data_IF_870725105866
#
_entry.id   IF_870725105866
#
_cell.length_a   1.000
_cell.length_b   1.000
_cell.length_c   1.000
_cell.angle_alpha   90.00
_cell.angle_beta   90.00
_cell.angle_gamma   90.00
#
_symmetry.space_group_name_H-M   'P 1'
#
loop_
_entity.id
_entity.type
_entity.pdbx_description
1 polymer ?
#
# COMPACT_ATOMS: atom_id res chain seq x y z
N UNK A 1 -13.33 33.78 -16.31
CA UNK A 1 -11.89 34.04 -17.90
C UNK A 1 -11.06 34.24 -17.44
N UNK A 2 -9.91 33.16 -17.49
CA UNK A 2 -8.74 33.67 -17.17
C UNK A 2 -8.59 35.16 -17.98
N UNK A 3 -7.11 36.11 -18.01
CA UNK A 3 -6.92 37.28 -18.71
C UNK A 3 -6.06 36.28 -19.17
N UNK A 4 -6.20 36.30 -20.83
CA UNK A 4 -4.83 36.06 -21.97
C UNK A 4 -3.88 37.16 -21.38
N UNK A 5 -2.49 36.60 -21.13
CA UNK A 5 -1.62 37.30 -20.84
C UNK A 5 -0.29 37.06 -20.33
N UNK A 6 -0.02 35.71 -20.06
CA UNK A 6 1.09 35.29 -19.21
C UNK A 6 1.32 33.34 -19.89
N UNK A 7 1.50 33.35 -20.96
CA UNK A 7 1.73 31.59 -21.19
C UNK A 7 2.91 31.37 -20.79
N UNK A 8 3.53 31.61 -19.11
CA UNK A 8 4.77 31.64 -18.42
C UNK A 8 3.90 29.77 -17.89
N UNK A 9 4.83 28.77 -17.94
CA UNK A 9 5.45 27.10 -17.38
C UNK A 9 3.99 27.27 -16.19
N UNK A 10 3.08 26.16 -15.83
CA UNK A 10 2.29 26.19 -14.71
C UNK A 10 3.12 26.09 -14.09
N UNK A 11 4.22 25.05 -13.77
CA UNK A 11 4.75 24.42 -12.86
C UNK A 11 6.95 25.32 -13.16
N UNK A 12 6.76 25.18 -11.89
CA UNK A 12 8.78 25.25 -11.98
C UNK A 12 9.63 24.01 -11.96
N UNK A 13 10.71 23.98 -12.49
CA UNK A 13 11.67 23.01 -12.56
C UNK A 13 12.06 22.87 -10.95
N UNK A 14 12.17 21.89 -10.75
CA UNK A 14 12.98 21.31 -9.14
C UNK A 14 14.36 20.66 -9.37
N UNK A 15 15.21 21.37 -8.54
CA UNK A 15 16.47 20.79 -8.37
C UNK A 15 16.57 19.47 -7.26
N UNK A 16 15.21 18.38 -7.45
CA UNK A 16 15.72 17.22 -6.85
C UNK A 16 16.92 16.63 -6.48
N UNK A 17 16.95 16.72 -8.13
CA UNK A 17 18.24 15.64 -8.48
C UNK A 17 19.41 15.96 -7.77
N UNK A 18 20.02 17.16 -7.77
CA UNK A 18 20.86 17.76 -7.03
C UNK A 18 21.21 18.18 -5.84
N UNK A 19 19.84 17.97 -5.52
CA UNK A 19 19.24 18.31 -3.67
C UNK A 19 19.63 16.93 -2.85
N UNK A 20 19.80 15.71 -3.88
CA UNK A 20 19.59 14.44 -3.97
C UNK A 20 21.23 13.98 -3.75
N UNK A 21 21.78 14.38 -4.23
CA UNK A 21 22.95 14.25 -4.85
C UNK A 21 24.55 14.78 -3.13
N UNK A 22 23.89 15.99 -2.23
CA UNK A 22 24.96 16.82 -1.83
C UNK A 22 24.65 16.41 -0.23
N UNK A 23 26.07 16.18 0.28
CA UNK A 23 25.65 16.44 1.74
C UNK A 23 24.51 16.69 2.08
N UNK A 24 23.29 16.15 2.97
CA UNK A 24 22.53 16.09 3.03
C UNK A 24 22.59 17.42 4.69
N UNK A 25 23.49 16.92 5.68
CA UNK A 25 24.10 17.84 6.29
C UNK A 25 24.51 19.39 6.70
N UNK A 26 25.18 19.30 5.42
CA UNK A 26 26.12 20.12 5.20
C UNK A 26 25.09 21.27 3.99
N UNK A 27 24.13 20.89 3.01
CA UNK A 27 23.38 21.73 2.78
C UNK A 27 22.48 21.96 3.57
N UNK A 28 21.42 21.43 4.29
CA UNK A 28 20.57 21.82 4.72
C UNK A 28 21.30 22.97 6.45
N UNK A 29 22.57 22.90 7.05
CA UNK A 29 22.81 23.73 7.81
C UNK A 29 23.56 25.37 6.91
N UNK A 30 23.39 25.39 5.76
CA UNK A 30 23.45 26.02 4.66
C UNK A 30 22.64 27.12 4.45
N UNK A 31 21.52 26.32 4.34
CA UNK A 31 19.71 26.75 3.87
C UNK A 31 19.63 27.53 5.03
N UNK A 32 19.71 26.69 6.64
CA UNK A 32 19.61 27.17 7.58
C UNK A 32 20.24 28.66 8.17
N UNK A 33 21.63 28.11 7.84
CA UNK A 33 22.22 29.59 8.23
C UNK A 33 21.57 31.14 7.26
N UNK A 34 21.10 30.60 5.65
CA UNK A 34 20.22 31.31 4.84
C UNK A 34 18.98 32.43 5.90
N UNK A 35 18.44 31.43 5.95
CA UNK A 35 16.86 31.32 6.47
C UNK A 35 17.11 32.13 7.89
N UNK A 36 17.99 32.05 8.89
CA UNK A 36 18.54 32.63 9.97
C UNK A 36 18.80 34.26 9.45
N UNK A 37 19.41 34.28 9.01
CA UNK A 37 20.37 35.70 8.13
C UNK A 37 19.23 37.21 7.43
N UNK A 38 18.11 36.24 6.60
CA UNK A 38 17.10 36.73 6.03
C UNK A 38 16.04 37.38 7.44
N UNK A 39 16.33 38.73 7.43
CA UNK A 39 15.66 39.83 8.34
C UNK A 39 14.28 40.43 7.60
N UNK A 40 13.38 40.80 8.72
CA UNK A 40 12.16 41.53 8.03
C UNK A 40 12.06 41.96 6.79
N UNK A 41 13.16 42.47 6.42
CA UNK A 41 12.72 43.48 4.86
C UNK A 41 13.04 42.37 3.69
N UNK A 42 13.32 41.43 4.14
CA UNK A 42 14.12 40.62 2.62
C UNK A 42 13.00 38.76 2.78
N UNK A 43 11.71 39.31 2.83
CA UNK A 43 10.51 38.39 2.62
C UNK A 43 11.17 37.44 1.88
N UNK A 44 11.56 37.84 0.63
CA UNK A 44 11.70 37.32 -0.64
C UNK A 44 12.80 36.12 -0.54
N UNK A 45 14.09 36.49 -0.02
CA UNK A 45 15.09 35.70 0.41
C UNK A 45 14.84 34.45 1.68
N UNK A 46 13.86 34.97 2.73
CA UNK A 46 13.15 33.95 3.25
C UNK A 46 12.54 33.14 2.85
N UNK A 47 11.62 33.31 2.14
CA UNK A 47 10.44 32.88 0.76
C UNK A 47 11.87 31.55 0.31
N UNK A 48 12.36 32.19 -0.39
CA UNK A 48 13.52 31.19 -0.99
C UNK A 48 14.25 30.26 -0.38
N UNK A 49 14.55 30.32 1.06
CA UNK A 49 15.11 29.75 1.79
C UNK A 49 14.48 28.52 2.14
N UNK A 50 13.28 29.33 2.55
CA UNK A 50 12.41 28.09 2.91
C UNK A 50 11.79 27.03 1.99
N UNK A 51 11.58 27.75 0.44
CA UNK A 51 11.69 26.61 -0.63
C UNK A 51 13.03 25.44 -0.59
N UNK A 52 13.89 26.33 -0.74
CA UNK A 52 15.09 25.36 -0.54
C UNK A 52 14.81 24.22 0.46
N UNK A 53 14.86 25.13 1.77
CA UNK A 53 14.12 24.10 2.53
C UNK A 53 13.56 22.64 2.43
N UNK A 54 12.65 23.39 2.01
CA UNK A 54 11.22 22.60 1.64
C UNK A 54 11.70 21.19 0.56
N UNK A 55 12.83 21.65 -0.72
CA UNK A 55 13.08 20.85 -1.80
C UNK A 55 14.43 19.65 -1.57
N UNK A 56 15.27 20.46 -0.61
CA UNK A 56 15.97 19.49 -0.03
C UNK A 56 15.60 18.58 0.77
N UNK A 57 14.61 18.47 1.84
CA UNK A 57 14.02 17.77 2.76
C UNK A 57 13.09 16.48 1.65
N UNK A 58 12.27 17.29 0.58
CA UNK A 58 11.45 16.60 -0.02
C UNK A 58 12.83 15.44 -1.19
N UNK A 59 13.77 15.80 -1.62
CA UNK A 59 14.90 15.17 -2.32
C UNK A 59 15.72 14.20 -1.66
N UNK A 60 15.30 14.17 -0.08
CA UNK A 60 15.40 13.27 0.79
C UNK A 60 14.23 12.21 1.31
N UNK A 61 13.14 12.50 0.67
CA UNK A 61 12.20 11.86 0.83
C UNK A 61 11.19 11.85 3.08
N UNK A 62 11.95 13.20 2.91
CA UNK A 62 11.60 13.82 4.00
C UNK A 62 10.27 14.45 4.39
N UNK A 63 8.88 13.84 4.25
CA UNK A 63 7.68 14.45 3.56
C UNK A 63 7.11 15.66 4.37
N UNK A 64 7.22 14.74 6.00
CA UNK A 64 6.84 16.05 6.92
C UNK A 64 7.73 17.03 7.17
N UNK A 65 8.87 17.48 7.10
CA UNK A 65 9.24 18.41 7.03
C UNK A 65 9.44 19.14 6.24
N UNK A 66 9.35 18.58 4.99
CA UNK A 66 9.56 18.93 3.40
C UNK A 66 7.99 20.04 3.31
N UNK A 67 6.96 19.33 4.10
CA UNK A 67 5.97 20.10 4.19
C UNK A 67 5.62 21.15 5.44
N UNK A 68 6.24 21.10 6.19
CA UNK A 68 6.41 21.73 7.67
C UNK A 68 7.23 23.06 7.06
N UNK A 69 8.19 23.16 6.14
CA UNK A 69 8.85 24.60 5.66
C UNK A 69 7.90 25.06 4.79
N UNK A 70 7.38 24.34 3.69
CA UNK A 70 6.20 25.01 2.69
C UNK A 70 4.71 25.65 3.98
N UNK A 71 4.39 24.91 4.96
CA UNK A 71 3.74 25.60 5.71
C UNK A 71 3.73 26.75 6.47
N UNK A 72 5.08 27.15 6.85
CA UNK A 72 5.94 28.40 7.22
C UNK A 72 5.70 29.50 5.73
N UNK A 73 5.24 29.13 4.75
CA UNK A 73 5.17 30.21 3.66
C UNK A 73 3.46 30.71 3.70
N UNK A 74 3.34 32.26 3.88
CA UNK A 74 2.23 32.45 3.19
C UNK A 74 1.87 32.63 1.66
N UNK A 75 1.41 31.75 0.91
CA UNK A 75 1.18 31.46 -0.31
C UNK A 75 0.18 32.37 -0.47
N UNK A 76 -0.37 33.56 -0.21
CA UNK A 76 -0.97 34.57 -0.68
C UNK A 76 0.14 35.88 -1.14
N UNK A 77 1.31 35.51 -0.40
CA UNK A 77 2.10 36.76 -0.87
C UNK A 77 3.24 36.03 -1.74
N UNK A 78 3.04 34.95 -1.82
CA UNK A 78 4.33 34.70 -3.03
C UNK A 78 3.73 34.84 -4.90
N UNK A 79 5.00 35.27 -5.19
CA UNK A 79 4.30 35.62 -6.67
C UNK A 79 5.59 35.36 -7.47
N UNK A 80 5.39 35.10 -8.90
CA UNK A 80 6.38 35.00 -9.86
C UNK A 80 6.88 33.82 -9.69
N UNK A 81 7.71 32.83 -9.91
CA UNK A 81 8.83 32.00 -9.51
C UNK A 81 8.22 31.06 -8.16
N UNK A 82 8.46 31.87 -7.28
CA UNK A 82 8.21 31.28 -5.54
C UNK A 82 7.23 30.56 -5.68
N UNK A 83 6.01 31.47 -6.26
CA UNK A 83 4.71 30.88 -5.87
C UNK A 83 4.17 29.59 -7.17
N UNK A 84 5.14 29.90 -8.12
CA UNK A 84 5.28 28.19 -8.89
C UNK A 84 6.12 27.07 -8.25
N UNK A 85 7.31 27.20 -7.68
CA UNK A 85 7.69 26.38 -6.90
C UNK A 85 7.09 25.78 -5.60
N UNK A 86 6.36 26.70 -5.06
CA UNK A 86 5.33 26.25 -4.29
C UNK A 86 4.16 25.34 -4.00
N UNK A 87 3.77 25.67 -5.64
CA UNK A 87 2.92 24.79 -5.90
C UNK A 87 3.36 23.61 -6.18
N UNK A 88 4.56 23.80 -6.97
CA UNK A 88 5.05 22.23 -7.93
C UNK A 88 5.32 21.56 -6.31
N UNK A 89 5.88 21.82 -5.52
CA UNK A 89 6.66 21.19 -4.05
C UNK A 89 5.36 21.01 -3.37
N UNK A 90 3.96 21.18 -3.44
CA UNK A 90 2.75 20.72 -2.74
C UNK A 90 2.28 19.69 -3.27
N UNK A 91 2.44 19.82 -5.01
CA UNK A 91 1.95 19.05 -5.56
C UNK A 91 2.90 17.67 -5.77
N UNK A 92 3.72 17.79 -5.60
CA UNK A 92 4.81 16.62 -5.28
C UNK A 92 4.51 15.84 -4.20
N UNK A 93 4.65 16.81 -3.15
CA UNK A 93 4.51 16.01 -1.74
C UNK A 93 2.41 14.96 -1.73
N UNK A 94 2.03 15.90 -2.56
CA UNK A 94 0.53 15.12 -2.65
C UNK A 94 0.72 13.71 -3.30
N UNK A 95 1.58 14.13 -4.84
CA UNK A 95 1.56 12.77 -5.49
C UNK A 95 2.52 11.42 -4.94
N UNK A 96 2.93 12.14 -4.01
CA UNK A 96 4.25 11.11 -3.09
C UNK A 96 3.57 10.22 -2.27
N UNK A 97 2.00 10.83 -1.56
CA UNK A 97 1.15 10.34 -0.56
C UNK A 97 1.18 8.49 -0.68
N UNK A 98 1.12 7.63 0.32
CA UNK A 98 1.30 6.73 0.14
C UNK A 98 0.06 5.84 0.66
N UNK A 99 -1.32 6.75 1.16
CA UNK A 99 -2.22 6.78 1.88
C UNK A 99 -3.00 6.84 0.59
N UNK A 100 -3.72 6.27 0.09
CA UNK A 100 -5.05 6.62 -1.07
C UNK A 100 -6.49 6.34 -0.34
N UNK A 101 -6.31 5.82 0.75
CA UNK A 101 -7.68 6.31 1.68
C UNK A 101 -7.77 7.26 2.79
N UNK A 102 -6.76 8.26 3.22
CA UNK A 102 -6.83 8.64 4.53
C UNK A 102 -6.65 10.01 4.32
N UNK A 103 -7.35 10.36 3.26
CA UNK A 103 -6.99 12.13 3.05
C UNK A 103 -7.52 12.86 1.49
N UNK A 104 -8.15 11.19 0.95
CA UNK A 104 -9.02 12.31 -0.53
C UNK A 104 -8.15 13.37 -1.32
N UNK A 105 -7.00 13.33 -1.75
CA UNK A 105 -6.25 14.21 -2.02
C UNK A 105 -5.40 13.66 -3.29
N UNK A 106 -5.01 12.53 -3.58
CA UNK A 106 -4.60 11.70 -4.42
C UNK A 106 -5.09 11.76 -5.51
N UNK A 107 -6.11 11.53 -5.66
CA UNK A 107 -6.90 11.57 -7.41
C UNK A 107 -6.89 13.22 -7.80
N UNK A 108 -7.15 14.34 -6.90
CA UNK A 108 -7.28 15.56 -7.00
C UNK A 108 -5.57 16.21 -7.75
N UNK A 109 -4.78 15.69 -7.25
CA UNK A 109 -3.39 15.99 -7.06
C UNK A 109 -2.99 15.38 -8.41
N UNK A 110 -3.53 14.18 -9.11
CA UNK A 110 -3.50 13.64 -10.34
C UNK A 110 -3.83 14.69 -11.04
N UNK A 111 -5.07 15.02 -11.37
CA UNK A 111 -5.95 16.11 -11.95
C UNK A 111 -5.12 17.41 -12.48
N UNK A 112 -4.83 18.00 -11.17
CA UNK A 112 -3.90 19.07 -11.07
C UNK A 112 -2.39 18.57 -11.84
N UNK A 113 -1.48 17.58 -12.00
CA UNK A 113 -0.52 17.73 -12.36
C UNK A 113 -0.40 17.27 -14.05
N UNK A 114 -1.36 17.49 -14.64
CA UNK A 114 -1.95 17.30 -15.91
C UNK A 114 -0.98 18.51 -16.90
N UNK A 115 0.26 18.36 -17.82
CA UNK A 115 0.91 19.14 -17.66
C UNK A 115 2.58 19.66 -17.13
N UNK A 116 2.81 18.97 -16.14
CA UNK A 116 3.94 19.10 -15.31
C UNK A 116 4.81 17.54 -15.99
N UNK A 117 5.47 18.08 -17.24
CA UNK A 117 6.94 16.96 -17.83
C UNK A 117 7.31 16.23 -16.91
N UNK A 118 8.33 16.62 -15.86
CA UNK A 118 9.14 16.60 -15.06
C UNK A 118 8.39 15.61 -13.84
N UNK A 119 6.96 15.77 -13.61
CA UNK A 119 6.40 14.72 -12.83
C UNK A 119 5.41 13.80 -13.09
N UNK A 120 5.64 13.18 -14.50
CA UNK A 120 5.29 12.19 -15.01
C UNK A 120 5.34 10.80 -14.65
N UNK A 121 6.44 10.50 -13.82
CA UNK A 121 6.54 9.63 -13.06
C UNK A 121 6.00 9.34 -11.98
N UNK A 122 6.00 10.40 -10.78
CA UNK A 122 5.45 10.52 -9.89
C UNK A 122 3.36 10.56 -10.03
N UNK A 123 3.11 10.92 -11.13
CA UNK A 123 1.58 11.08 -11.68
C UNK A 123 1.87 9.50 -12.04
N UNK A 124 2.43 8.60 -12.27
CA UNK A 124 2.28 7.35 -12.85
C UNK A 124 2.42 6.30 -11.66
N UNK A 125 2.86 6.97 -10.58
CA UNK A 125 3.27 6.24 -9.29
C UNK A 125 1.82 6.71 -8.54
N UNK A 126 1.49 7.79 -8.22
CA UNK A 126 -0.14 7.85 -8.17
C UNK A 126 -0.96 7.13 -8.18
N UNK A 127 -0.96 6.88 -9.66
CA UNK A 127 -2.44 6.16 -10.50
C UNK A 127 -2.50 5.08 -10.33
N UNK A 128 -1.05 3.76 -10.03
CA UNK A 128 -0.67 3.16 -9.50
C UNK A 128 -1.31 2.59 -8.21
N UNK A 129 -1.17 3.86 -7.80
CA UNK A 129 -1.56 3.29 -6.05
C UNK A 129 -3.13 3.59 -5.59
N UNK A 130 -3.87 3.98 -6.97
CA UNK A 130 -5.18 4.63 -6.78
C UNK A 130 -5.58 2.99 -7.57
N UNK A 131 -4.91 1.71 -7.92
CA UNK A 131 -5.58 0.94 -8.57
C UNK A 131 -5.50 0.92 -10.07
N UNK A 132 -5.16 2.12 -10.53
CA UNK A 132 -5.24 3.29 -12.12
C UNK A 132 -4.19 2.01 -12.96
N UNK A 133 -4.23 1.28 -13.27
CA UNK A 133 -2.71 0.65 -13.64
C UNK A 133 -3.26 1.12 -15.21
N UNK A 134 -3.89 0.85 -15.77
CA UNK A 134 -4.22 1.63 -17.20
C UNK A 134 -3.71 2.92 -17.57
N UNK A 135 -4.31 4.02 -16.70
CA UNK A 135 -3.66 5.73 -16.52
C UNK A 135 -2.50 5.83 -16.31
N UNK A 136 -1.53 4.49 -15.42
CA UNK A 136 -0.37 4.59 -15.02
C UNK A 136 0.47 3.91 -16.46
N UNK A 137 0.16 3.18 -16.84
CA UNK A 137 0.69 2.53 -18.19
C UNK A 137 0.82 3.39 -19.47
N UNK A 138 -0.32 4.45 -19.59
CA UNK A 138 -0.35 5.53 -20.81
C UNK A 138 0.68 6.23 -20.55
N UNK A 139 1.40 6.71 -19.33
CA UNK A 139 2.33 7.42 -18.96
C UNK A 139 3.68 6.41 -18.95
N UNK A 140 3.74 5.52 -18.94
CA UNK A 140 5.17 4.59 -19.04
C UNK A 140 6.28 4.74 -20.28
N UNK A 141 6.36 5.36 -21.02
CA UNK A 141 6.96 6.00 -22.14
C UNK A 141 7.41 7.41 -21.67
N UNK A 142 6.65 8.33 -21.11
CA UNK A 142 7.49 9.55 -20.53
C UNK A 142 8.05 9.55 -18.88
N UNK A 143 7.40 8.28 -18.34
CA UNK A 143 7.92 7.71 -17.16
C UNK A 143 9.40 7.69 -17.20
N UNK A 144 9.84 6.48 -18.12
CA UNK A 144 11.43 6.36 -17.54
C UNK A 144 12.31 7.75 -17.60
N UNK A 145 11.75 8.89 -18.86
CA UNK A 145 12.19 9.89 -18.93
C UNK A 145 12.61 10.72 -17.63
N UNK A 146 11.21 11.11 -16.98
CA UNK A 146 11.13 11.80 -16.19
C UNK A 146 11.57 11.13 -14.80
N UNK A 147 11.86 9.96 -14.63
CA UNK A 147 12.12 9.50 -13.61
C UNK A 147 13.81 9.47 -13.68
N UNK A 148 14.56 9.97 -14.56
CA UNK A 148 16.44 10.54 -14.16
C UNK A 148 16.09 12.36 -13.41
N UNK A 149 14.74 12.93 -13.31
CA UNK A 149 15.19 14.08 -13.04
C UNK A 149 14.22 13.91 -11.21
N UNK A 150 13.90 12.91 -11.15
CA UNK A 150 14.23 12.83 -9.41
C UNK A 150 15.08 12.56 -8.94
N UNK A 151 15.10 12.90 -7.58
CA UNK A 151 16.21 12.31 -6.84
C UNK A 151 16.27 11.11 -6.60
N UNK A 152 17.72 10.32 -6.08
CA UNK A 152 18.05 8.94 -6.05
C UNK A 152 16.77 8.15 -5.07
N UNK A 153 16.49 9.21 -3.81
CA UNK A 153 15.48 8.35 -2.69
C UNK A 153 14.18 8.35 -3.25
N UNK A 154 13.44 9.78 -3.76
CA UNK A 154 12.11 9.47 -4.91
C UNK A 154 12.18 8.29 -5.60
N UNK A 155 13.17 8.06 -6.41
CA UNK A 155 13.26 7.15 -7.32
C UNK A 155 12.99 5.90 -7.11
N UNK A 156 13.50 5.63 -5.60
CA UNK A 156 13.70 3.95 -4.57
C UNK A 156 12.13 4.16 -4.19
N UNK A 157 10.91 5.26 -3.96
CA UNK A 157 10.39 5.15 -3.58
C UNK A 157 8.94 4.87 -4.35
N UNK A 158 8.92 5.52 -5.78
CA UNK A 158 8.10 5.45 -6.66
C UNK A 158 8.04 3.84 -7.94
N UNK A 159 9.68 2.91 -7.87
CA UNK A 159 9.97 2.06 -8.56
C UNK A 159 8.93 0.96 -8.53
N UNK A 160 8.60 0.94 -7.12
CA UNK A 160 7.80 -0.60 -6.81
C UNK A 160 6.78 -0.39 -7.45
N UNK A 161 5.68 0.82 -7.39
CA UNK A 161 4.57 1.09 -8.07
C UNK A 161 4.19 1.16 -9.57
N UNK A 162 5.69 2.14 -10.14
CA UNK A 162 5.61 1.68 -11.56
C UNK A 162 5.97 0.33 -12.17
N UNK A 163 6.70 -0.50 -11.49
CA UNK A 163 6.96 -1.60 -11.84
C UNK A 163 5.72 -2.48 -11.42
N UNK A 164 4.42 -2.24 -10.52
CA UNK A 164 4.02 -3.37 -10.35
C UNK A 164 2.49 -2.68 -11.61
N UNK A 165 2.28 -1.41 -11.44
CA UNK A 165 1.75 -1.02 -12.62
C UNK A 165 2.11 -1.67 -14.35
N UNK A 166 3.33 -1.67 -14.53
CA UNK A 166 3.80 -1.98 -15.88
C UNK A 166 3.62 -3.42 -16.25
N UNK A 167 3.92 -4.41 -14.87
CA UNK A 167 3.22 -6.15 -14.84
C UNK A 167 1.77 -6.02 -15.25
N UNK A 168 0.97 -5.21 -14.65
CA UNK A 168 -0.15 -5.32 -14.50
C UNK A 168 -1.49 -5.06 -16.04
N UNK A 169 -0.67 -3.74 -16.07
CA UNK A 169 -0.70 -3.56 -17.44
C UNK A 169 0.00 -4.45 -19.24
N UNK A 170 0.38 -5.51 -18.61
CA UNK A 170 1.37 -6.45 -19.64
C UNK A 170 2.23 -5.80 -20.40
N UNK A 171 3.28 -4.53 -19.62
CA UNK A 171 3.73 -3.53 -20.77
C UNK A 171 5.54 -4.57 -20.04
N UNK A 172 5.75 -5.04 -20.91
CA UNK A 172 6.92 -6.16 -20.26
C UNK A 172 8.41 -5.30 -20.72
N UNK A 173 8.44 -4.34 -21.78
CA UNK A 173 9.27 -3.73 -21.61
C UNK A 173 9.85 -2.60 -21.03
N UNK A 174 9.08 -2.16 -20.75
CA UNK A 174 9.07 -1.03 -19.72
C UNK A 174 9.05 -2.01 -18.40
N UNK A 175 8.60 -3.18 -17.96
CA UNK A 175 8.72 -3.64 -16.83
C UNK A 175 10.04 -4.21 -16.91
N UNK A 176 10.42 -4.12 -17.66
CA UNK A 176 12.29 -5.04 -17.90
C UNK A 176 12.85 -3.75 -17.85
N UNK A 177 12.76 -2.83 -18.11
CA UNK A 177 13.85 -1.02 -18.12
C UNK A 177 13.25 -0.76 -16.90
N UNK A 178 12.17 -0.89 -16.12
CA UNK A 178 12.10 -0.35 -14.81
C UNK A 178 12.75 -1.33 -13.57
N UNK A 179 12.76 -3.03 -13.63
CA UNK A 179 13.33 -3.71 -13.34
C UNK A 179 14.58 -3.90 -12.96
N UNK A 180 15.41 -2.95 -14.19
CA UNK A 180 16.55 -3.38 -14.35
C UNK A 180 17.75 -1.85 -13.78
N UNK A 181 16.43 -0.60 -13.08
CA UNK A 181 16.93 0.21 -11.75
C UNK A 181 16.78 -0.14 -10.74
N UNK A 182 15.94 -0.92 -10.27
CA UNK A 182 16.30 -1.05 -8.36
C UNK A 182 17.74 -2.08 -8.11
N UNK A 183 18.55 -2.57 -8.99
CA UNK A 183 19.73 -2.43 -8.53
C UNK A 183 20.93 -1.24 -8.29
N UNK A 184 20.32 -0.07 -8.54
CA UNK A 184 20.77 1.07 -8.96
C UNK A 184 20.59 1.69 -7.06
N UNK A 185 19.57 1.05 -6.13
CA UNK A 185 18.99 1.37 -5.44
C UNK A 185 19.57 0.43 -4.28
N UNK A 186 20.06 0.64 -3.01
CA UNK A 186 20.83 -0.06 -2.36
C UNK A 186 19.43 -0.92 -1.64
N UNK A 187 18.71 0.13 -0.91
CA UNK A 187 17.23 -0.26 -0.36
C UNK A 187 16.78 -1.05 -0.62
N UNK A 188 16.36 -1.13 -2.50
CA UNK A 188 15.49 -1.76 -3.23
C UNK A 188 16.38 -3.33 -3.54
N UNK A 189 17.33 -3.16 -3.38
CA UNK A 189 18.44 -4.33 -3.82
C UNK A 189 17.75 -5.73 -3.85
N UNK A 190 17.56 -6.44 -2.47
CA UNK A 190 17.55 -7.30 -1.80
C UNK A 190 15.92 -7.22 -0.88
N UNK A 191 15.37 -6.04 -1.34
CA UNK A 191 14.45 -5.96 -0.72
C UNK A 191 12.88 -6.67 -0.71
N UNK A 192 11.79 -7.00 -0.12
CA UNK A 192 11.14 -7.76 -0.05
C UNK A 192 10.22 -7.57 -1.67
N UNK A 193 10.05 -5.88 -1.87
CA UNK A 193 9.16 -5.49 -2.77
C UNK A 193 9.79 -5.78 -3.96
N UNK A 194 11.40 -6.11 -4.52
CA UNK A 194 12.05 -6.15 -5.82
C UNK A 194 11.92 -7.56 -6.09
N UNK A 195 11.55 -8.43 -4.87
CA UNK A 195 11.69 -10.00 -4.68
C UNK A 195 10.36 -10.43 -5.19
N UNK A 196 9.10 -10.30 -4.27
CA UNK A 196 7.87 -9.98 -4.96
C UNK A 196 7.37 -9.66 -6.48
N UNK A 197 7.85 -8.39 -6.75
CA UNK A 197 7.89 -7.82 -8.31
C UNK A 197 8.09 -8.95 -9.33
N UNK A 198 9.63 -9.37 -9.17
CA UNK A 198 9.80 -10.27 -9.90
C UNK A 198 9.13 -11.90 -10.23
N UNK A 199 8.59 -12.38 -8.52
CA UNK A 199 8.16 -13.16 -8.86
C UNK A 199 6.82 -13.42 -9.42
N UNK A 200 6.24 -12.10 -9.48
CA UNK A 200 5.29 -11.72 -10.31
C UNK A 200 5.00 -11.85 -11.63
N UNK A 201 6.44 -10.92 -12.05
CA UNK A 201 6.98 -11.63 -13.32
C UNK A 201 6.92 -13.20 -13.96
N UNK A 202 7.56 -13.19 -13.11
CA UNK A 202 7.51 -15.07 -13.30
C UNK A 202 6.25 -15.99 -13.27
N UNK A 203 5.38 -15.39 -12.30
CA UNK A 203 3.74 -16.08 -12.21
C UNK A 203 3.27 -15.34 -13.82
N UNK A 204 3.34 -14.82 -14.26
CA UNK A 204 2.55 -14.38 -15.15
C UNK A 204 3.19 -14.81 -16.12
N UNK A 205 4.22 -14.90 -16.94
CA UNK A 205 5.15 -15.51 -17.37
C UNK A 205 4.94 -16.98 -17.76
N UNK A 206 4.56 -17.58 -16.59
CA UNK A 206 4.40 -19.03 -16.41
C UNK A 206 4.99 -19.94 -15.98
N UNK A 207 6.32 -19.29 -15.76
CA UNK A 207 7.09 -20.13 -14.66
C UNK A 207 7.35 -20.38 -13.50
N UNK A 208 6.19 -20.55 -12.67
CA UNK A 208 5.50 -21.17 -11.26
C UNK A 208 6.67 -21.61 -10.51
N UNK A 209 7.79 -22.27 -11.32
CA UNK A 209 8.88 -22.61 -9.67
C UNK A 209 9.49 -21.34 -9.33
N UNK A 210 9.84 -20.33 -10.05
CA UNK A 210 10.83 -19.49 -10.37
C UNK A 210 9.86 -18.15 -9.29
N UNK A 211 8.54 -18.33 -9.38
CA UNK A 211 7.52 -17.61 -8.91
C UNK A 211 7.29 -17.70 -7.04
N UNK A 212 7.31 -18.97 -7.55
CA UNK A 212 7.07 -19.73 -6.18
C UNK A 212 8.25 -19.78 -5.01
N UNK A 213 9.28 -19.87 -5.91
CA UNK A 213 10.84 -19.27 -5.15
C UNK A 213 10.91 -17.78 -4.54
N UNK A 214 10.78 -16.90 -5.43
CA UNK A 214 10.47 -15.79 -5.46
C UNK A 214 9.89 -14.95 -4.13
N UNK A 215 8.19 -15.82 -3.74
CA UNK A 215 7.62 -15.19 -3.27
C UNK A 215 7.87 -15.88 -1.82
N UNK A 216 8.39 -17.10 -1.53
CA UNK A 216 8.84 -17.30 -0.30
C UNK A 216 10.25 -16.27 0.06
N UNK A 217 10.94 -16.53 -0.60
CA UNK A 217 11.92 -15.40 -0.38
C UNK A 217 11.53 -13.48 0.41
N UNK A 218 10.26 -13.23 -0.61
CA UNK A 218 10.08 -12.15 -0.30
C UNK A 218 8.77 -12.53 1.01
N UNK A 219 8.58 -12.97 1.39
CA UNK A 219 7.72 -13.14 2.43
C UNK A 219 7.78 -13.45 3.68
N UNK A 220 9.48 -13.74 3.77
CA UNK A 220 10.29 -13.51 5.33
C UNK A 220 10.27 -11.97 5.60
N UNK A 221 10.26 -11.17 5.16
CA UNK A 221 9.91 -9.41 5.34
C UNK A 221 8.62 -9.43 6.35
N UNK A 222 8.71 -8.09 6.32
CA UNK A 222 7.84 -7.44 7.36
C UNK A 222 6.99 -6.44 6.72
N UNK A 223 7.16 -5.88 5.53
CA UNK A 223 6.78 -4.86 4.88
C UNK A 223 5.27 -5.29 4.21
N UNK A 224 4.79 -4.54 3.33
CA UNK A 224 3.69 -4.26 2.64
C UNK A 224 4.25 -5.95 1.48
N UNK A 225 5.21 -5.77 0.82
CA UNK A 225 5.60 -6.37 -0.56
C UNK A 225 5.63 -8.03 0.06
N UNK A 226 6.07 -7.72 1.56
CA UNK A 226 6.10 -9.55 2.40
C UNK A 226 4.83 -9.86 2.53
N UNK A 227 3.51 -9.24 3.27
CA UNK A 227 2.54 -9.64 3.20
C UNK A 227 1.57 -9.85 1.53
N UNK A 228 1.64 -9.00 0.85
CA UNK A 228 1.50 -9.38 -0.68
C UNK A 228 2.13 -10.91 -1.12
N UNK A 229 3.47 -10.98 -1.03
CA UNK A 229 3.56 -12.44 -0.85
C UNK A 229 3.17 -13.70 -0.12
N UNK A 230 2.57 -13.54 0.96
CA UNK A 230 2.62 -14.78 1.76
C UNK A 230 1.18 -14.90 1.40
N UNK A 231 0.34 -14.06 0.82
CA UNK A 231 -0.84 -14.32 0.24
C UNK A 231 -1.07 -14.89 -1.27
N UNK A 232 0.33 -14.33 -1.81
CA UNK A 232 0.12 -14.82 -3.24
C UNK A 232 1.00 -16.74 -3.27
N UNK A 233 2.11 -16.44 -2.39
CA UNK A 233 1.83 -18.27 -1.94
C UNK A 233 0.70 -19.08 -1.41
N UNK A 234 0.06 -18.43 -0.68
CA UNK A 234 -1.31 -19.16 -0.41
C UNK A 234 -2.29 -19.45 -1.86
N UNK A 235 -2.88 -18.54 -2.60
CA UNK A 235 -3.41 -18.74 -3.62
C UNK A 235 -2.60 -19.62 -4.73
N UNK A 236 -1.44 -19.43 -4.80
CA UNK A 236 -0.74 -20.22 -5.69
C UNK A 236 -0.59 -21.45 -5.34
N UNK A 237 0.10 -21.69 -4.36
CA UNK A 237 0.04 -23.26 -3.23
C UNK A 237 -1.64 -24.04 -3.72
N UNK A 238 -2.13 -23.58 -3.53
CA UNK A 238 -3.72 -23.64 -3.42
C UNK A 238 -4.31 -24.16 -5.16
N UNK A 239 -4.08 -23.13 -5.79
CA UNK A 239 -4.20 -23.88 -7.24
C UNK A 239 -3.60 -24.84 -7.59
N UNK A 240 -2.08 -24.72 -7.25
CA UNK A 240 -1.54 -25.71 -8.08
C UNK A 240 -1.46 -27.02 -6.99
N UNK A 241 -2.10 -27.20 -6.34
CA UNK A 241 -2.29 -27.82 -5.56
C UNK A 241 -0.76 -28.53 -4.63
N UNK A 242 0.32 -27.57 -4.43
CA UNK A 242 1.71 -27.10 -4.20
C UNK A 242 1.78 -27.67 -2.69
N UNK A 243 0.88 -26.31 -2.04
CA UNK A 243 0.98 -26.17 -0.72
C UNK A 243 0.21 -26.95 -0.03
N UNK A 244 0.20 -27.65 1.54
CA UNK A 244 -0.97 -28.66 1.98
C UNK A 244 -1.54 -27.41 2.89
N UNK A 245 -2.99 -27.77 3.02
CA UNK A 245 -3.62 -26.97 3.60
C UNK A 245 -3.65 -26.51 5.25
N UNK A 246 -2.96 -27.46 6.15
CA UNK A 246 -2.41 -26.90 7.23
C UNK A 246 -1.33 -25.80 7.43
N UNK A 247 -0.23 -26.11 6.14
CA UNK A 247 0.67 -25.12 5.98
C UNK A 247 0.50 -23.93 5.45
N UNK A 248 -0.48 -23.61 4.51
CA UNK A 248 -1.45 -22.73 3.93
C UNK A 248 -1.80 -21.82 5.11
N UNK A 249 -2.72 -22.47 6.32
CA UNK A 249 -3.70 -21.95 7.29
C UNK A 249 -2.13 -21.35 8.18
N UNK A 250 -1.16 -22.42 8.34
CA UNK A 250 -0.20 -21.75 9.36
C UNK A 250 0.40 -20.45 8.71
N UNK A 251 0.61 -20.05 7.85
CA UNK A 251 1.06 -19.40 7.00
C UNK A 251 0.31 -17.97 7.04
N UNK A 252 -1.44 -17.93 6.96
CA UNK A 252 -2.35 -17.01 7.34
C UNK A 252 -2.29 -16.98 8.83
N UNK A 253 -2.13 -17.62 9.63
CA UNK A 253 -2.03 -17.14 11.50
C UNK A 253 -1.28 -16.67 11.75
N UNK A 254 -0.12 -16.68 11.21
CA UNK A 254 0.85 -15.58 11.35
C UNK A 254 0.99 -14.53 10.54
N UNK A 255 0.23 -14.20 9.44
CA UNK A 255 0.25 -13.49 8.11
C UNK A 255 -0.40 -12.01 9.36
N UNK A 256 -1.85 -12.64 9.88
CA UNK A 256 -2.72 -11.71 10.75
C UNK A 256 -2.28 -10.99 11.33
N UNK A 257 -1.50 -11.35 12.25
CA UNK A 257 -0.56 -10.60 13.34
C UNK A 257 0.19 -9.49 12.44
N UNK A 258 1.11 -9.97 11.54
CA UNK A 258 1.53 -8.91 10.93
C UNK A 258 0.90 -7.74 10.26
N UNK A 259 0.06 -7.74 9.81
CA UNK A 259 -0.72 -6.91 9.13
C UNK A 259 -2.15 -7.12 9.07
N UNK A 260 -2.67 -5.80 9.63
CA UNK A 260 -3.94 -5.70 9.62
C UNK A 260 -5.01 -4.37 9.71
N UNK A 261 -5.88 -4.21 8.98
CA UNK A 261 -6.57 -2.70 9.13
C UNK A 261 -6.53 -2.32 8.04
N UNK A 262 -6.46 -3.03 7.05
CA UNK A 262 -6.47 -2.25 5.57
C UNK A 262 -7.19 -3.03 4.17
N UNK A 263 -7.15 -2.69 3.27
CA UNK A 263 -7.71 -3.88 2.04
C UNK A 263 -7.02 -5.09 1.81
N UNK A 264 -5.61 -5.48 2.22
CA UNK A 264 -4.36 -5.92 2.45
C UNK A 264 -5.33 -7.17 3.14
N UNK A 265 -4.95 -6.43 4.59
CA UNK A 265 -5.50 -7.32 6.02
C UNK A 265 -6.96 -8.04 5.75
N UNK A 266 -7.57 -7.19 5.01
CA UNK A 266 -9.27 -7.34 4.55
C UNK A 266 -9.22 -9.26 3.71
N UNK A 267 -8.18 -8.62 2.62
CA UNK A 267 -7.82 -9.83 1.92
C UNK A 267 -7.24 -11.01 2.43
N UNK A 268 -6.55 -10.97 2.89
CA UNK A 268 -6.08 -12.02 4.19
C UNK A 268 -6.51 -12.23 4.96
N UNK A 269 -7.79 -11.86 5.68
CA UNK A 269 -8.95 -12.48 6.61
C UNK A 269 -9.83 -13.40 5.68
N UNK A 270 -10.01 -12.78 4.79
CA UNK A 270 -11.36 -13.35 3.63
C UNK A 270 -10.59 -14.96 3.16
N UNK A 271 -8.96 -14.80 2.83
CA UNK A 271 -9.10 -16.27 3.00
C UNK A 271 -7.85 -16.96 3.85
N UNK A 272 -7.88 -15.96 4.81
CA UNK A 272 -7.84 -17.20 6.38
C UNK A 272 -9.44 -17.69 6.81
N UNK A 273 -10.19 -17.12 6.40
CA UNK A 273 -11.75 -18.24 7.10
C UNK A 273 -11.75 -18.81 5.95
N UNK A 274 -11.75 -18.85 4.18
CA UNK A 274 -11.37 -19.77 3.51
C UNK A 274 -10.95 -21.28 3.88
N UNK A 275 -9.81 -20.94 3.74
CA UNK A 275 -8.52 -21.74 4.06
C UNK A 275 -9.38 -22.88 5.14
N UNK A 276 -9.06 -21.50 6.66
CA UNK A 276 -9.42 -22.42 7.71
C UNK A 276 -10.70 -23.01 8.04
N UNK A 277 -11.95 -23.13 7.07
CA UNK A 277 -13.12 -23.66 7.13
C UNK A 277 -13.21 -25.33 6.11
N UNK A 278 -11.95 -24.67 4.97
CA UNK A 278 -11.58 -26.36 4.32
C UNK A 278 -10.75 -27.37 5.35
N UNK A 279 -10.39 -26.62 6.10
CA UNK A 279 -9.46 -27.20 7.30
C UNK A 279 -10.20 -27.69 8.43
N UNK A 280 -11.38 -27.75 8.34
CA UNK A 280 -12.47 -28.03 9.81
C UNK A 280 -12.00 -26.97 11.35
N UNK A 281 -10.88 -26.33 11.10
CA UNK A 281 -10.55 -25.70 12.22
C UNK A 281 -11.62 -24.34 11.90
N UNK A 282 -12.97 -24.65 12.55
CA UNK A 282 -13.85 -23.82 13.20
C UNK A 282 -13.59 -22.10 14.00
N UNK A 283 -12.61 -22.70 14.96
CA UNK A 283 -12.48 -21.29 15.82
C UNK A 283 -11.72 -20.32 14.80
N UNK A 284 -10.53 -20.35 13.95
CA UNK A 284 -9.82 -19.00 13.36
C UNK A 284 -11.05 -19.24 12.26
N UNK A 285 -11.79 -19.88 11.51
CA UNK A 285 -12.72 -19.62 10.79
C UNK A 285 -13.79 -18.42 11.12
N UNK A 286 -14.12 -18.92 12.08
CA UNK A 286 -15.39 -17.56 12.93
C UNK A 286 -14.84 -16.17 13.35
N UNK A 287 -13.38 -16.69 13.58
CA UNK A 287 -12.69 -15.40 14.06
C UNK A 287 -12.15 -14.48 12.88
N UNK A 288 -12.28 -15.11 11.85
CA UNK A 288 -11.57 -14.32 10.79
C UNK A 288 -13.05 -13.33 10.25
N UNK A 289 -14.29 -14.35 10.15
CA UNK A 289 -15.44 -13.26 9.53
C UNK A 289 -15.86 -12.64 10.89
N UNK A 290 -15.80 -12.96 12.38
CA UNK A 290 -16.07 -11.68 13.08
C UNK A 290 -15.09 -10.55 12.87
N UNK A 291 -13.83 -10.72 12.55
CA UNK A 291 -13.44 -9.35 12.10
C UNK A 291 -13.54 -8.82 10.97
N UNK A 292 -13.68 -9.81 9.85
CA UNK A 292 -14.32 -8.90 8.48
C UNK A 292 -15.74 -8.42 8.38
N UNK A 293 -16.46 -8.72 9.53
CA UNK A 293 -17.96 -8.06 9.58
C UNK A 293 -17.73 -6.12 10.63
N UNK A 294 -16.45 -6.79 11.08
CA UNK A 294 -16.32 -5.29 11.65
C UNK A 294 -16.25 -3.90 10.83
N UNK A 295 -15.92 -4.28 10.00
CA UNK A 295 -15.63 -3.14 8.60
C UNK A 295 -16.97 -3.45 7.46
N UNK A 296 -17.41 -4.75 7.30
CA UNK A 296 -18.11 -5.01 6.09
C UNK A 296 -19.24 -3.93 5.92
N UNK A 297 -19.31 -3.29 4.87
CA UNK A 297 -20.36 -2.92 4.15
C UNK A 297 -22.13 -4.18 4.47
N UNK A 298 -22.96 -3.32 4.66
CA UNK A 298 -23.85 -3.85 4.85
C UNK A 298 -24.70 -4.80 3.75
N UNK A 299 -24.53 -5.07 2.54
CA UNK A 299 -24.73 -5.90 1.42
C UNK A 299 -23.70 -7.22 1.97
N UNK A 300 -22.65 -7.27 2.40
CA UNK A 300 -21.47 -7.99 2.53
C UNK A 300 -21.61 -8.59 3.65
N UNK A 301 -22.24 -7.47 4.79
CA UNK A 301 -22.19 -8.16 5.93
C UNK A 301 -22.96 -9.45 6.31
N UNK A 302 -24.56 -9.70 5.57
CA UNK A 302 -25.39 -10.42 5.57
C UNK A 302 -24.74 -11.72 4.71
N UNK A 303 -24.09 -12.02 3.87
CA UNK A 303 -23.34 -12.90 3.69
C UNK A 303 -22.21 -13.61 4.25
N UNK A 304 -21.46 -13.16 5.08
CA UNK A 304 -20.45 -13.41 6.10
C UNK A 304 -21.23 -13.95 7.06
N UNK A 305 -22.42 -12.94 8.08
CA UNK A 305 -23.12 -14.02 8.65
C UNK A 305 -23.80 -15.28 8.30
N UNK A 306 -24.10 -15.68 7.06
CA UNK A 306 -24.38 -16.64 6.24
C UNK A 306 -23.89 -17.43 6.66
N UNK A 307 -22.27 -17.20 6.24
CA UNK A 307 -21.25 -18.25 6.12
C UNK A 307 -20.58 -18.41 7.52
N UNK A 308 -20.74 -17.55 8.46
CA UNK A 308 -20.61 -18.12 9.71
C UNK A 308 -21.95 -18.96 10.39
N UNK A 309 -22.98 -18.35 10.17
CA UNK A 309 -23.89 -19.36 10.74
C UNK A 309 -23.59 -20.86 10.09
N UNK A 310 -23.68 -21.18 8.91
CA UNK A 310 -23.17 -22.52 8.35
C UNK A 310 -21.82 -23.17 9.22
N UNK A 311 -21.02 -22.44 9.80
CA UNK A 311 -20.07 -22.73 9.89
C UNK A 311 -20.24 -23.55 11.47
N UNK A 312 -21.10 -22.40 12.60
CA UNK A 312 -21.28 -23.05 13.71
C UNK A 312 -22.33 -23.77 13.92
N UNK A 313 -23.24 -23.62 12.91
CA UNK A 313 -24.31 -24.34 12.61
C UNK A 313 -23.60 -26.04 12.80
N UNK A 314 -23.29 -26.14 11.41
CA UNK A 314 -22.12 -27.94 11.25
C UNK A 314 -21.68 -28.24 12.72
N UNK A 315 -20.81 -27.59 13.59
CA UNK A 315 -19.90 -27.21 15.04
C UNK A 315 -20.96 -27.58 15.57
N UNK A 316 -22.34 -27.07 15.90
CA UNK A 316 -23.33 -27.92 16.91
C UNK A 316 -24.03 -28.90 16.66
N UNK A 317 -24.33 -29.34 15.12
CA UNK A 317 -24.88 -30.62 14.52
C UNK A 317 -23.68 -31.80 14.89
N UNK A 318 -22.40 -31.90 14.77
CA UNK A 318 -21.60 -32.65 14.96
C UNK A 318 -21.67 -32.92 16.54
N UNK A 319 -21.72 -32.15 17.48
CA UNK A 319 -21.73 -31.88 18.97
C UNK A 319 -22.78 -32.73 19.46
N UNK A 320 -23.72 -31.84 18.66
CA UNK A 320 -25.55 -33.10 19.08
C UNK A 320 -25.32 -34.44 18.86
N UNK A 321 -24.65 -34.77 17.49
CA UNK A 321 -24.87 -36.12 17.00
C UNK A 321 -23.78 -37.14 17.67
N UNK A 322 -22.70 -36.38 18.82
CA UNK A 322 -21.41 -37.04 19.25
C UNK A 322 -20.41 -37.18 18.86
N UNK A 323 -20.05 -36.68 17.36
CA UNK A 323 -19.17 -36.93 17.00
C UNK A 323 -17.69 -36.31 17.37
N UNK A 324 -18.23 -35.14 18.71
CA UNK A 324 -17.62 -34.37 19.33
C UNK A 324 -17.18 -34.53 20.48
N UNK A 325 -15.98 -34.74 21.10
CA UNK A 325 -15.95 -35.33 22.67
C UNK A 325 -16.11 -34.73 23.42
N UNK A 326 -16.90 -34.05 24.39
CA UNK A 326 -17.65 -33.06 25.19
C UNK A 326 -16.70 -32.32 25.85
N UNK A 327 -15.61 -32.23 25.99
CA UNK A 327 -14.48 -31.46 26.23
C UNK A 327 -14.49 -30.24 26.06
N UNK A 328 -13.93 -30.64 24.37
CA UNK A 328 -13.66 -30.25 23.21
C UNK A 328 -15.10 -29.38 22.33
N UNK A 329 -16.07 -29.95 22.81
CA UNK A 329 -17.48 -29.79 22.02
C UNK A 329 -18.01 -28.29 23.66
N UNK A 330 -17.42 -28.12 24.56
CA UNK A 330 -17.70 -27.30 25.71
C UNK A 330 -16.94 -26.30 25.05
N UNK A 331 -15.93 -26.73 25.65
CA UNK A 331 -15.18 -25.43 24.94
C UNK A 331 -14.81 -24.60 23.49
N UNK A 332 -15.61 -24.92 22.50
CA UNK A 332 -15.48 -24.66 21.53
C UNK A 332 -16.87 -23.89 21.52
N UNK A 333 -17.89 -24.12 22.37
CA UNK A 333 -19.12 -23.74 22.23
C UNK A 333 -18.81 -22.07 23.16
N UNK A 334 -17.42 -22.44 24.43
CA UNK A 334 -17.69 -20.88 25.05
C UNK A 334 -16.88 -19.72 24.26
N UNK A 335 -15.97 -20.62 23.64
CA UNK A 335 -15.02 -19.27 22.36
C UNK A 335 -16.26 -19.27 21.56
N UNK A 336 -16.67 -19.52 20.82
CA UNK A 336 -18.00 -19.17 19.83
C UNK A 336 -18.79 -18.29 20.13
N UNK A 337 -19.47 -18.86 21.29
CA UNK A 337 -20.88 -18.31 21.87
C UNK A 337 -20.50 -16.46 22.50
N UNK A 338 -18.86 -16.49 22.65
CA UNK A 338 -18.26 -15.32 23.27
C UNK A 338 -18.09 -14.30 22.05
N UNK A 339 -18.69 -14.55 20.91
CA UNK A 339 -18.54 -13.82 19.49
C UNK A 339 -20.01 -13.37 18.82
N UNK A 340 -20.55 -14.87 18.62
CA UNK A 340 -21.69 -14.77 17.98
C UNK A 340 -22.78 -15.06 19.14
N UNK A 341 -23.24 -15.08 20.02
CA UNK A 341 -24.01 -15.25 20.76
C UNK A 341 -24.95 -14.46 20.86
N UNK A 342 -24.94 -13.03 19.77
CA UNK A 342 -26.00 -11.58 19.71
C UNK A 342 -26.38 -11.50 18.70
N UNK A 343 -26.17 -13.35 17.45
CA UNK A 343 -26.60 -12.98 16.07
C UNK A 343 -27.61 -14.05 16.05
N UNK A 344 -28.41 -13.17 15.14
CA UNK A 344 -30.07 -13.81 14.78
C UNK A 344 -29.67 -15.35 14.60
N UNK A 345 -30.45 -16.42 15.09
CA UNK A 345 -30.49 -18.02 14.73
C UNK A 345 -29.37 -18.54 15.99
N UNK A 346 -28.39 -17.53 16.65
CA UNK A 346 -27.50 -18.28 17.48
C UNK A 346 -28.14 -19.43 18.24
N UNK A 347 -28.85 -19.14 19.45
CA UNK A 347 -29.53 -19.72 19.70
C UNK A 347 -30.16 -21.11 19.31
N UNK A 348 -30.90 -21.11 18.27
CA UNK A 348 -31.58 -22.40 17.56
C UNK A 348 -30.46 -23.58 18.17
N UNK A 349 -29.11 -23.37 17.29
CA UNK A 349 -27.99 -24.03 17.07
C UNK A 349 -27.71 -24.13 18.52
N UNK A 350 -27.39 -23.60 19.31
CA UNK A 350 -26.46 -23.68 21.08
C UNK A 350 -27.54 -24.49 21.87
N UNK A 351 -28.71 -24.92 21.37
CA UNK A 351 -29.64 -26.10 22.21
C UNK A 351 -29.15 -27.10 21.76
N UNK A 352 -28.16 -27.23 21.06
CA UNK A 352 -27.43 -28.59 21.15
C UNK A 352 -26.42 -29.06 22.56
N UNK A 353 -26.37 -28.02 23.34
CA UNK A 353 -25.00 -27.82 24.15
C UNK A 353 -26.25 -28.64 25.44
N UNK A 354 -27.05 -28.11 25.96
CA UNK A 354 -27.93 -28.83 26.78
C UNK A 354 -28.42 -30.45 26.45
N UNK A 355 -28.49 -30.67 25.19
CA UNK A 355 -29.00 -32.13 24.92
C UNK A 355 -27.88 -33.08 24.91
N UNK A 356 -26.57 -32.72 24.88
CA UNK A 356 -25.37 -33.18 24.79
C UNK A 356 -24.76 -33.42 26.88
N UNK A 357 -25.55 -32.87 27.33
CA UNK A 357 -25.08 -32.57 29.36
C UNK A 357 -26.22 -33.61 29.49
#
# INVERSE_FOLDING_TARGET
APVAGEEGAVFAPLSLVEHGREDFLAARETLMMQLFAATDPDAAQRAAALLDLSELHLAWMMRPEAAGFLAALDAETLKGDAARRHRTLNLALALLEEDAGAGGDLGQAVSWSVGWSEGQALRAAAFARLGAAEEAARLMPRTLESLGALSPAIQAAVLPDLLEAALEAGNWDVAQALAAQFPKHAELRDGPAYRYLLARASEVSGDLLMAFEGYVQAAQGRDLYAQRARLALVRMGRETETLPGKDALSLLKTARWMWSGDDLGREGAVLLAEVATEQGDTDTALWALHNLLRSAPDDEADALRAQARDIYGAFYAAGAAGELDLGPFLEGHARISARWRFELGFVEHAVAVPQRL
#
